data_IF_205260428357
#
_entry.id   IF_205260428357
#
_cell.length_a   1.000
_cell.length_b   1.000
_cell.length_c   1.000
_cell.angle_alpha   90.00
_cell.angle_beta   90.00
_cell.angle_gamma   90.00
#
_symmetry.space_group_name_H-M   'P 1'
#
loop_
_entity.id
_entity.type
_entity.pdbx_description
1 polymer ?
#
# COMPACT_ATOMS: atom_id res chain seq x y z
N UNK A 1 -9.53 46.56 -21.65
CA UNK A 1 -10.47 47.49 -20.37
C UNK A 1 -11.44 47.23 -20.20
N UNK A 2 -11.87 46.01 -19.67
CA UNK A 2 -13.14 45.40 -19.07
C UNK A 2 -13.34 44.42 -17.71
N UNK A 3 -13.18 45.36 -16.75
CA UNK A 3 -13.24 44.31 -15.57
C UNK A 3 -14.34 43.57 -15.44
N UNK A 4 -14.03 42.57 -14.72
CA UNK A 4 -15.58 41.19 -14.27
C UNK A 4 -15.34 40.90 -13.20
N UNK A 5 -15.80 41.77 -12.37
CA UNK A 5 -16.40 41.28 -11.11
C UNK A 5 -17.09 39.97 -10.88
N UNK A 6 -16.48 38.76 -10.51
CA UNK A 6 -17.16 37.68 -9.91
C UNK A 6 -17.91 37.81 -8.56
N UNK A 7 -19.20 38.14 -8.31
CA UNK A 7 -19.76 37.72 -7.22
C UNK A 7 -19.83 36.58 -6.54
N UNK A 8 -19.27 36.56 -5.09
CA UNK A 8 -19.36 35.22 -4.06
C UNK A 8 -20.76 35.37 -3.40
N UNK A 9 -21.33 34.28 -3.92
CA UNK A 9 -22.72 33.95 -3.18
C UNK A 9 -22.30 32.92 -2.21
N UNK A 10 -22.53 33.60 -0.43
CA UNK A 10 -22.37 33.25 0.45
C UNK A 10 -24.38 32.12 0.33
N UNK A 11 -24.02 31.17 0.28
CA UNK A 11 -25.69 30.05 1.33
C UNK A 11 -25.36 29.71 2.19
N UNK A 12 -25.92 30.48 3.12
CA UNK A 12 -25.76 29.55 4.99
C UNK A 12 -27.05 29.00 4.18
N UNK A 13 -26.81 27.78 5.15
CA UNK A 13 -27.87 26.67 5.41
C UNK A 13 -27.67 26.37 6.73
N UNK A 14 -28.41 26.54 7.73
CA UNK A 14 -28.49 26.00 8.92
C UNK A 14 -29.82 24.68 9.20
N UNK A 15 -29.71 23.75 9.77
CA UNK A 15 -30.72 22.72 9.67
C UNK A 15 -29.76 21.31 10.38
N UNK A 16 -29.94 21.80 12.00
CA UNK A 16 -30.51 20.39 12.63
C UNK A 16 -30.07 19.45 12.91
N UNK A 17 -29.59 19.50 14.09
CA UNK A 17 -28.89 18.12 14.73
C UNK A 17 -29.75 17.14 15.20
N UNK A 18 -30.01 15.97 14.73
CA UNK A 18 -31.05 14.54 14.92
C UNK A 18 -30.30 13.60 15.53
N UNK A 19 -29.71 13.44 17.04
CA UNK A 19 -29.17 12.32 17.32
C UNK A 19 -30.00 11.21 17.61
N UNK A 20 -29.66 10.12 16.99
CA UNK A 20 -30.05 8.95 16.72
C UNK A 20 -29.52 8.42 18.26
N UNK A 21 -30.20 7.94 18.94
CA UNK A 21 -29.98 7.12 20.27
C UNK A 21 -29.59 5.85 19.99
N UNK A 22 -28.84 5.15 19.60
CA UNK A 22 -28.53 3.45 18.74
C UNK A 22 -28.92 2.71 21.00
N UNK A 23 -29.80 2.12 20.73
CA UNK A 23 -30.27 1.17 21.59
C UNK A 23 -29.45 0.31 21.53
N UNK A 24 -28.55 -0.18 22.89
CA UNK A 24 -27.83 -1.34 22.96
C UNK A 24 -28.36 -2.71 23.13
N UNK A 25 -28.26 -3.96 22.38
CA UNK A 25 -28.75 -4.78 22.41
C UNK A 25 -28.50 -5.80 22.60
N UNK A 26 -27.77 -5.45 23.87
CA UNK A 26 -27.33 -6.85 24.99
C UNK A 26 -28.31 -6.88 26.31
N UNK A 27 -28.33 -8.00 26.07
CA UNK A 27 -28.57 -8.71 27.72
C UNK A 27 -27.95 -8.80 28.61
N UNK A 28 -28.20 -7.78 29.55
CA UNK A 28 -26.95 -8.47 30.81
C UNK A 28 -27.86 -9.75 31.30
N UNK A 29 -27.65 -10.64 31.88
CA UNK A 29 -27.60 -11.39 32.16
C UNK A 29 -26.22 -12.31 32.59
N UNK A 30 -26.42 -12.68 34.37
CA UNK A 30 -25.78 -13.25 35.03
C UNK A 30 -24.24 -14.04 35.05
N UNK A 31 -23.95 -13.87 36.10
CA UNK A 31 -22.34 -14.29 37.03
C UNK A 31 -22.63 -15.78 36.87
N UNK A 32 -21.89 -16.36 36.35
CA UNK A 32 -21.89 -17.91 36.87
C UNK A 32 -20.56 -18.26 36.59
N UNK A 33 -19.76 -18.50 37.98
CA UNK A 33 -17.67 -18.93 38.13
C UNK A 33 -17.98 -20.00 37.65
N UNK A 34 -17.38 -20.72 36.86
CA UNK A 34 -17.00 -21.84 36.15
C UNK A 34 -15.50 -21.78 36.65
N UNK A 35 -14.91 -22.72 37.71
CA UNK A 35 -13.68 -23.13 38.31
C UNK A 35 -13.62 -24.31 37.60
N UNK A 36 -12.29 -23.97 36.77
CA UNK A 36 -11.53 -25.41 36.33
C UNK A 36 -11.11 -25.91 37.12
N UNK A 37 -11.73 -27.59 37.02
CA UNK A 37 -11.47 -28.26 37.85
C UNK A 37 -9.78 -28.94 37.68
N UNK A 38 -9.20 -28.78 38.47
CA UNK A 38 -7.74 -29.34 38.29
C UNK A 38 -7.64 -31.04 38.25
N UNK A 39 -7.50 -31.03 36.79
CA UNK A 39 -7.30 -32.25 36.40
C UNK A 39 -5.74 -32.80 37.12
N UNK A 40 -5.86 -33.91 38.14
CA UNK A 40 -4.98 -34.54 38.81
C UNK A 40 -3.62 -34.88 37.47
N UNK A 41 -3.12 -35.07 37.47
CA UNK A 41 -2.14 -35.86 36.07
C UNK A 41 -1.74 -36.93 37.09
N UNK A 42 -1.91 -38.15 36.73
CA UNK A 42 -1.22 -38.87 37.80
C UNK A 42 0.14 -40.06 36.92
N UNK A 43 0.64 -38.73 36.04
CA UNK A 43 1.95 -39.30 35.53
C UNK A 43 3.43 -38.15 35.56
N UNK A 44 3.45 -37.47 37.04
CA UNK A 44 4.58 -37.41 37.45
C UNK A 44 6.08 -38.26 37.58
N UNK A 45 6.88 -38.88 36.39
CA UNK A 45 7.65 -39.65 36.41
C UNK A 45 8.09 -41.02 35.63
N UNK A 46 8.67 -40.28 34.76
CA UNK A 46 10.25 -40.77 33.76
C UNK A 46 10.21 -40.46 32.32
N UNK A 47 11.35 -39.24 32.53
CA UNK A 47 11.87 -39.30 31.50
C UNK A 47 12.83 -40.15 31.11
N UNK A 48 12.63 -40.96 30.63
CA UNK A 48 13.23 -42.42 29.66
C UNK A 48 12.65 -43.04 29.41
N UNK A 49 11.87 -42.62 28.05
CA UNK A 49 10.83 -43.63 26.98
C UNK A 49 11.45 -43.61 25.66
N UNK A 50 11.52 -44.51 25.06
CA UNK A 50 11.97 -44.59 23.67
C UNK A 50 11.44 -44.38 22.63
N UNK A 51 10.52 -43.63 23.45
CA UNK A 51 9.73 -42.80 22.56
C UNK A 51 10.07 -41.42 22.35
N UNK A 52 10.66 -40.70 21.72
CA UNK A 52 10.92 -39.24 21.50
C UNK A 52 9.15 -38.61 21.41
N UNK A 53 8.82 -37.50 22.12
CA UNK A 53 7.68 -36.92 21.68
C UNK A 53 7.96 -36.79 20.02
N UNK A 54 7.00 -37.11 19.14
CA UNK A 54 6.85 -36.59 17.80
C UNK A 54 6.28 -35.35 17.91
N UNK A 55 7.18 -34.12 18.06
CA UNK A 55 6.96 -32.97 18.11
C UNK A 55 5.77 -32.91 16.93
N UNK A 56 4.58 -32.36 17.55
CA UNK A 56 3.36 -32.12 16.47
C UNK A 56 3.64 -31.19 15.39
N UNK A 57 4.15 -31.74 14.18
CA UNK A 57 4.46 -30.71 13.19
C UNK A 57 3.09 -29.74 13.31
N UNK A 58 3.44 -28.15 13.99
CA UNK A 58 2.71 -27.75 13.41
C UNK A 58 2.30 -27.19 11.72
N UNK A 59 1.38 -27.69 11.67
CA UNK A 59 0.86 -27.56 10.27
C UNK A 59 0.83 -25.82 10.40
N UNK A 60 0.99 -25.09 9.67
CA UNK A 60 0.97 -23.74 9.69
C UNK A 60 -0.32 -23.50 8.91
N UNK A 61 -1.19 -23.51 9.17
CA UNK A 61 -2.19 -22.96 7.69
C UNK A 61 -1.92 -22.48 7.08
N UNK A 62 -1.75 -23.09 5.16
CA UNK A 62 -1.96 -22.18 4.65
C UNK A 62 -2.30 -20.64 4.65
N UNK A 63 -0.90 -19.99 5.04
CA UNK A 63 -1.61 -18.20 5.27
C UNK A 63 -2.28 -17.38 4.60
N UNK A 64 -2.88 -16.42 4.72
CA UNK A 64 -3.94 -16.52 3.97
C UNK A 64 -3.28 -15.76 2.55
N UNK A 65 -4.39 -16.47 1.65
CA UNK A 65 -3.93 -16.71 -0.06
C UNK A 65 -4.08 -14.83 -0.07
N UNK A 66 -2.54 -14.05 -0.85
CA UNK A 66 -2.74 -13.08 -1.06
C UNK A 66 -3.86 -12.37 -1.60
N UNK A 67 -4.47 -11.08 -0.75
CA UNK A 67 -5.55 -10.72 -1.84
C UNK A 67 -5.14 -9.90 -2.97
N UNK A 68 -6.28 -10.06 -3.86
CA UNK A 68 -6.69 -9.56 -5.14
C UNK A 68 -5.35 -8.81 -5.44
N UNK A 69 -5.58 -7.32 -4.43
CA UNK A 69 -4.86 -6.29 -4.18
C UNK A 69 -3.62 -6.75 -4.01
N UNK A 70 -3.01 -7.27 -2.78
CA UNK A 70 -1.86 -7.43 -2.88
C UNK A 70 -1.09 -8.43 -4.14
N UNK A 71 -1.95 -9.01 -4.42
CA UNK A 71 -1.63 -9.66 -5.80
C UNK A 71 -0.90 -8.62 -7.15
N UNK A 72 -1.79 -8.06 -7.05
CA UNK A 72 -1.57 -6.78 -7.97
C UNK A 72 -0.48 -5.69 -7.49
N UNK A 73 -0.45 -5.37 -6.13
CA UNK A 73 0.55 -4.60 -6.12
C UNK A 73 2.19 -5.27 -5.96
N UNK A 74 1.99 -6.18 -5.91
CA UNK A 74 2.96 -7.45 -6.44
C UNK A 74 3.93 -7.85 -7.86
N UNK A 75 2.78 -8.12 -8.86
CA UNK A 75 2.95 -7.76 -9.76
C UNK A 75 3.42 -5.79 -10.20
N UNK A 76 2.99 -4.65 -9.60
CA UNK A 76 3.26 -3.33 -9.96
C UNK A 76 4.65 -3.16 -9.58
N UNK A 77 5.02 -3.59 -8.91
CA UNK A 77 6.15 -4.13 -7.97
C UNK A 77 7.55 -4.54 -8.56
N UNK A 78 7.14 -6.22 -9.64
CA UNK A 78 7.78 -6.63 -10.32
C UNK A 78 8.13 -5.73 -12.13
N UNK A 79 7.60 -4.97 -12.04
CA UNK A 79 7.32 -4.57 -13.37
C UNK A 79 8.16 -3.09 -13.08
N UNK A 80 8.29 -2.27 -11.53
CA UNK A 80 8.68 -1.30 -11.33
C UNK A 80 10.42 -1.23 -10.61
N UNK A 81 10.34 -1.91 -9.65
CA UNK A 81 11.79 -2.61 -8.58
C UNK A 81 12.44 -3.59 -8.89
N UNK A 82 11.55 -4.44 -9.45
CA UNK A 82 12.41 -5.49 -10.03
C UNK A 82 13.13 -6.50 -8.69
N UNK A 83 13.99 -7.48 -8.38
CA UNK A 83 14.45 -7.56 -7.40
C UNK A 83 14.89 -6.55 -6.18
N UNK A 84 15.39 -5.30 -6.30
CA UNK A 84 15.61 -4.56 -5.69
C UNK A 84 14.27 -4.10 -4.51
N UNK A 85 13.32 -4.31 -4.91
CA UNK A 85 12.32 -4.06 -4.59
C UNK A 85 11.75 -2.99 -3.67
N UNK A 86 11.61 -2.85 -1.83
CA UNK A 86 11.33 -1.72 -1.43
C UNK A 86 12.77 -1.63 -0.97
N UNK A 87 13.74 -1.54 -1.29
CA UNK A 87 14.95 -0.57 -1.83
C UNK A 87 15.72 0.28 -3.17
N UNK A 88 14.27 0.05 -3.68
CA UNK A 88 14.60 0.06 -5.74
C UNK A 88 14.89 1.66 -5.30
N UNK A 89 15.94 2.23 -6.29
CA UNK A 89 16.11 3.63 -6.62
C UNK A 89 16.55 3.85 -7.94
N UNK A 90 15.65 4.39 -8.37
CA UNK A 90 15.85 4.37 -10.00
C UNK A 90 17.42 4.88 -10.87
N UNK A 91 17.15 3.82 -11.53
CA UNK A 91 18.45 3.27 -12.45
C UNK A 91 19.34 4.48 -13.14
N UNK A 92 18.92 5.72 -13.12
CA UNK A 92 19.05 6.83 -13.51
C UNK A 92 19.93 7.71 -13.01
N UNK A 93 19.76 7.56 -11.44
CA UNK A 93 19.90 8.55 -10.49
C UNK A 93 21.92 8.03 -10.19
N UNK A 94 22.38 9.17 -10.98
CA UNK A 94 24.12 9.14 -10.42
C UNK A 94 24.00 8.83 -8.93
N UNK A 95 23.67 9.84 -8.17
CA UNK A 95 24.04 9.91 -6.86
C UNK A 95 22.69 9.55 -5.79
N UNK A 96 23.30 8.50 -5.47
CA UNK A 96 21.94 7.49 -4.63
C UNK A 96 21.59 8.31 -3.37
N UNK A 97 20.72 8.04 -2.64
CA UNK A 97 20.35 8.48 -1.21
C UNK A 97 21.45 7.93 -0.52
N UNK A 98 21.84 8.37 1.20
CA UNK A 98 22.58 7.90 2.07
C UNK A 98 22.73 6.47 2.60
N UNK A 99 21.48 5.93 2.42
CA UNK A 99 20.92 4.88 2.79
C UNK A 99 20.00 4.37 2.23
N UNK A 100 19.73 2.75 2.28
CA UNK A 100 18.47 2.01 1.89
C UNK A 100 16.90 2.82 1.63
N UNK A 101 16.06 3.04 0.66
CA UNK A 101 14.95 3.71 0.98
C UNK A 101 14.15 3.13 2.64
N UNK A 102 14.32 1.86 2.83
CA UNK A 102 13.57 1.62 3.60
C UNK A 102 13.91 1.71 5.48
N UNK A 103 15.01 2.61 5.07
CA UNK A 103 15.84 3.22 6.39
C UNK A 103 15.55 4.66 6.47
N UNK A 104 15.41 5.07 5.77
CA UNK A 104 15.41 6.70 5.21
C UNK A 104 14.15 7.45 6.28
N UNK A 105 13.63 8.61 6.69
CA UNK A 105 12.82 8.95 6.89
C UNK A 105 12.55 9.64 5.16
N UNK A 106 10.94 10.46 5.38
CA UNK A 106 10.55 11.53 4.20
C UNK A 106 10.86 12.10 4.18
N UNK A 107 11.75 13.29 5.54
CA UNK A 107 12.77 14.27 5.81
C UNK A 107 14.06 14.37 4.80
N UNK A 108 14.82 12.87 4.90
CA UNK A 108 15.81 11.95 4.39
C UNK A 108 15.57 11.99 2.55
N UNK A 109 14.34 11.63 2.53
CA UNK A 109 14.37 11.22 0.83
C UNK A 109 14.28 12.74 0.31
N UNK A 110 13.09 13.87 1.08
CA UNK A 110 13.41 14.84 0.49
C UNK A 110 14.30 15.97 0.44
N UNK A 111 15.49 15.88 1.06
CA UNK A 111 16.50 16.30 1.19
C UNK A 111 17.94 15.82 0.14
N UNK A 112 17.72 14.50 0.00
CA UNK A 112 18.22 13.64 -1.35
C UNK A 112 17.85 14.22 -2.33
N UNK A 113 16.69 14.49 -2.58
CA UNK A 113 15.87 14.89 -4.24
C UNK A 113 16.45 16.73 -4.42
N UNK A 114 16.47 17.41 -3.27
CA UNK A 114 16.82 18.66 -3.36
C UNK A 114 18.02 18.86 -3.43
N UNK A 115 19.37 18.04 -2.80
CA UNK A 115 20.29 17.72 -3.11
C UNK A 115 20.93 17.53 -4.07
N UNK A 116 20.39 16.62 -5.03
CA UNK A 116 20.63 15.99 -6.29
C UNK A 116 20.01 16.06 -7.53
N UNK A 117 19.72 17.61 -7.92
CA UNK A 117 18.94 18.17 -9.27
C UNK A 117 19.48 17.65 -10.69
N UNK A 118 18.86 17.59 -11.40
CA UNK A 118 19.11 17.18 -12.78
C UNK A 118 18.77 15.85 -12.92
N UNK A 119 18.76 15.02 -11.95
CA UNK A 119 18.72 13.18 -11.75
C UNK A 119 17.32 13.50 -11.79
N UNK A 120 16.90 11.70 -12.46
CA UNK A 120 15.97 10.96 -11.65
C UNK A 120 15.68 10.68 -9.99
N UNK A 121 14.55 10.48 -9.47
CA UNK A 121 13.99 10.58 -7.80
C UNK A 121 13.13 9.35 -7.80
N UNK A 122 12.55 8.43 -8.65
CA UNK A 122 11.88 7.67 -8.36
C UNK A 122 12.53 6.49 -7.11
N UNK A 123 11.40 5.86 -6.47
CA UNK A 123 12.31 5.69 -5.22
C UNK A 123 11.18 4.29 -4.37
N UNK A 124 11.94 3.52 -3.92
CA UNK A 124 10.56 2.46 -3.34
C UNK A 124 10.47 1.33 -4.58
N UNK A 125 9.47 0.47 -3.69
CA UNK A 125 8.96 -0.80 -4.58
C UNK A 125 8.41 -0.44 -5.39
N UNK A 126 7.61 0.86 -5.62
CA UNK A 126 6.74 1.51 -6.67
C UNK A 126 6.69 2.64 -7.28
N UNK A 127 8.21 2.75 -7.09
CA UNK A 127 8.77 3.82 -8.15
C UNK A 127 8.56 5.51 -8.18
N UNK A 128 8.25 5.58 -6.50
CA UNK A 128 7.04 6.86 -6.35
C UNK A 128 8.19 8.07 -6.72
N UNK A 129 7.59 8.65 -7.98
CA UNK A 129 7.97 10.21 -8.20
C UNK A 129 8.47 11.30 -7.32
N UNK A 130 9.16 12.16 -7.15
CA UNK A 130 8.76 13.48 -5.82
C UNK A 130 7.51 13.87 -5.50
N UNK A 131 6.92 14.25 -6.78
CA UNK A 131 5.72 15.12 -6.69
C UNK A 131 4.65 14.42 -6.27
N UNK A 132 4.54 12.90 -6.58
CA UNK A 132 3.55 11.97 -6.24
C UNK A 132 3.59 11.61 -4.38
N UNK A 133 5.00 11.54 -4.44
CA UNK A 133 5.78 10.87 -3.02
C UNK A 133 5.32 12.14 -1.97
N UNK A 134 5.39 13.45 -2.66
CA UNK A 134 4.78 14.39 -1.36
C UNK A 134 3.67 14.34 -1.38
N UNK A 135 2.74 14.61 -2.75
CA UNK A 135 0.85 14.77 -2.58
C UNK A 135 0.63 13.42 -1.99
N UNK A 136 0.91 12.14 -1.85
CA UNK A 136 -0.04 10.88 -1.16
C UNK A 136 0.89 11.45 0.31
N UNK A 137 2.09 11.40 0.57
CA UNK A 137 2.40 11.56 1.88
C UNK A 137 1.69 12.80 2.79
N UNK A 138 1.56 14.16 2.07
CA UNK A 138 0.68 15.02 2.77
C UNK A 138 -0.49 14.59 3.13
N UNK A 139 -1.59 14.13 2.05
CA UNK A 139 -3.08 13.62 1.89
C UNK A 139 -3.33 12.68 3.13
N UNK A 140 -1.75 11.68 3.64
CA UNK A 140 -1.98 11.06 4.74
C UNK A 140 -1.12 11.61 6.13
N UNK A 141 -1.34 12.57 6.25
CA UNK A 141 -1.20 13.18 6.99
C UNK A 141 0.84 13.12 7.94
N UNK A 142 1.21 12.31 7.02
CA UNK A 142 2.41 12.18 7.30
C UNK A 142 3.74 13.09 7.41
N UNK A 143 4.32 12.78 8.60
CA UNK A 143 4.87 13.95 9.08
C UNK A 143 6.91 13.79 8.35
N UNK A 144 7.86 14.47 8.75
CA UNK A 144 9.35 14.37 7.92
C UNK A 144 10.10 13.08 8.76
N UNK A 145 9.63 13.06 10.13
CA UNK A 145 10.04 11.56 10.54
C UNK A 145 9.14 10.22 10.43
N UNK A 146 8.52 10.52 8.91
CA UNK A 146 8.02 9.06 9.18
C UNK A 146 8.86 8.06 8.23
N UNK A 147 9.35 7.25 9.03
CA UNK A 147 9.95 6.20 7.79
C UNK A 147 9.34 5.72 6.64
N UNK A 148 9.95 5.53 5.66
CA UNK A 148 9.49 5.25 4.19
C UNK A 148 9.68 3.95 4.04
N UNK A 149 9.01 2.92 5.22
CA UNK A 149 8.90 1.62 5.55
C UNK A 149 8.58 0.95 4.60
N UNK A 150 8.26 -0.48 4.41
CA UNK A 150 7.35 -1.34 3.28
C UNK A 150 5.82 -1.19 3.92
N UNK A 151 5.94 -0.95 4.59
CA UNK A 151 4.00 -0.79 5.05
C UNK A 151 3.64 0.46 4.63
N UNK A 152 4.37 1.51 4.89
CA UNK A 152 4.15 2.98 4.36
C UNK A 152 4.27 3.04 2.54
N UNK A 153 5.19 2.18 2.03
CA UNK A 153 5.30 2.24 0.15
C UNK A 153 3.85 1.51 0.11
N UNK A 154 3.26 0.56 1.03
CA UNK A 154 2.28 -0.46 0.32
C UNK A 154 1.28 0.86 0.68
N UNK A 155 1.13 0.86 1.72
CA UNK A 155 -0.45 2.29 1.87
C UNK A 155 -0.04 3.03 0.96
N UNK A 156 0.54 3.79 0.59
CA UNK A 156 0.65 4.73 -0.31
C UNK A 156 0.33 4.22 -2.01
N UNK A 157 1.03 3.05 -2.19
CA UNK A 157 0.54 2.23 -3.59
C UNK A 157 -0.61 2.05 -3.38
N UNK A 158 -1.54 1.50 -2.57
CA UNK A 158 -2.96 1.33 -2.21
C UNK A 158 -3.49 2.77 -2.91
N UNK A 159 -3.34 3.89 -2.28
CA UNK A 159 -4.16 5.00 -2.68
C UNK A 159 -4.32 4.92 -3.93
N UNK A 160 -2.89 5.01 -4.73
CA UNK A 160 -2.53 4.91 -6.15
C UNK A 160 -3.49 4.21 -6.83
N UNK A 161 -3.75 3.02 -6.35
CA UNK A 161 -4.91 1.90 -7.08
C UNK A 161 -6.45 2.26 -6.63
N UNK A 162 -6.48 3.16 -5.45
CA UNK A 162 -7.93 4.11 -5.67
C UNK A 162 -8.05 5.09 -6.17
N UNK A 163 -6.79 5.55 -6.58
CA UNK A 163 -6.77 7.21 -7.80
C UNK A 163 -6.55 6.42 -9.52
N UNK A 164 -6.76 4.89 -9.70
CA UNK A 164 -6.81 4.43 -10.95
C UNK A 164 -8.18 3.82 -11.06
N UNK A 165 -8.98 3.65 -10.05
CA UNK A 165 -10.00 3.02 -9.96
C UNK A 165 -10.16 1.69 -9.34
N UNK A 166 -9.74 1.37 -8.81
CA UNK A 166 -9.90 0.12 -7.79
C UNK A 166 -11.19 -0.34 -7.48
N UNK A 167 -11.99 0.78 -6.38
CA UNK A 167 -12.74 0.10 -5.80
C UNK A 167 -14.21 -0.10 -6.89
N UNK A 168 -14.31 1.01 -8.35
CA UNK A 168 -15.10 0.88 -8.92
C UNK A 168 -14.86 -0.23 -9.85
N UNK A 169 -13.42 -0.76 -10.20
CA UNK A 169 -12.72 -2.04 -10.83
C UNK A 169 -13.22 -3.11 -10.16
N UNK A 170 -13.26 -2.88 -8.82
CA UNK A 170 -14.24 -4.08 -7.89
C UNK A 170 -15.60 -4.17 -8.12
N UNK A 171 -16.31 -3.29 -7.94
CA UNK A 171 -17.83 -3.00 -7.63
C UNK A 171 -18.41 -3.44 -9.41
N UNK A 172 -17.25 -3.87 -10.58
CA UNK A 172 -17.80 -4.18 -11.86
C UNK A 172 -18.10 -2.66 -12.21
N UNK A 173 -18.10 -1.67 -12.08
CA UNK A 173 -18.62 -0.36 -12.67
C UNK A 173 -17.31 -0.19 -13.34
N UNK A 174 -16.33 -0.52 -13.31
CA UNK A 174 -15.23 0.15 -14.47
C UNK A 174 -14.89 -1.11 -15.34
N UNK A 175 -14.67 -1.27 -16.82
CA UNK A 175 -13.70 -2.31 -17.23
C UNK A 175 -12.29 -2.47 -17.12
N UNK A 176 -12.59 -4.00 -17.19
CA UNK A 176 -11.03 -4.45 -16.69
C UNK A 176 -9.79 -3.73 -17.92
N UNK A 177 -10.25 -3.35 -18.92
CA UNK A 177 -9.51 -2.64 -19.87
C UNK A 177 -9.07 -1.30 -19.45
N UNK A 178 -10.23 -0.29 -18.94
CA UNK A 178 -9.70 0.79 -18.56
C UNK A 178 -9.08 1.18 -17.12
N UNK A 179 -9.38 0.13 -16.38
CA UNK A 179 -8.53 0.08 -15.29
C UNK A 179 -7.29 -0.12 -15.75
N UNK A 180 -6.67 -1.08 -16.48
CA UNK A 180 -5.55 -1.37 -16.52
C UNK A 180 -4.64 -0.07 -17.54
N UNK A 181 -5.54 0.48 -18.20
CA UNK A 181 -5.22 1.97 -19.17
C UNK A 181 -4.82 3.12 -17.62
N UNK A 182 -5.42 2.93 -16.64
CA UNK A 182 -5.80 3.83 -15.26
C UNK A 182 -3.75 3.49 -14.60
N UNK A 183 -3.70 2.29 -14.65
CA UNK A 183 -2.41 1.55 -13.72
C UNK A 183 -1.26 2.17 -14.88
N UNK A 184 -1.46 2.39 -16.20
CA UNK A 184 -0.53 2.37 -17.00
C UNK A 184 -0.05 4.27 -17.04
N UNK A 185 -0.95 4.68 -16.86
CA UNK A 185 -0.92 5.90 -16.86
C UNK A 185 0.05 6.20 -15.02
N UNK A 186 0.02 5.60 -14.44
CA UNK A 186 0.66 6.03 -13.00
C UNK A 186 1.67 5.01 -13.11
N UNK A 187 2.02 3.63 -13.82
CA UNK A 187 3.38 3.38 -13.26
C UNK A 187 3.44 2.69 -14.69
N UNK A 188 4.48 3.20 -15.15
CA UNK A 188 5.18 3.67 -16.42
C UNK A 188 6.01 2.01 -16.99
N UNK A 189 6.42 0.95 -16.02
CA UNK A 189 6.41 -0.45 -16.52
C UNK A 189 5.31 -1.21 -16.60
N UNK A 190 3.90 -0.86 -16.42
CA UNK A 190 3.06 -1.59 -16.90
C UNK A 190 2.26 -1.37 -18.29
N UNK A 191 2.16 -2.61 -19.06
CA UNK A 191 1.96 -1.94 -20.98
C UNK A 191 0.43 -1.18 -20.83
N UNK A 192 0.41 -0.97 -22.17
CA UNK A 192 -0.95 -0.74 -22.72
C UNK A 192 -1.10 -1.69 -23.63
N UNK A 193 -2.37 -1.82 -24.10
CA UNK A 193 -3.03 -2.81 -25.22
C UNK A 193 -2.26 -3.48 -25.89
N UNK A 194 -1.24 -2.70 -26.73
CA UNK A 194 -0.12 -2.59 -27.79
C UNK A 194 1.00 -3.09 -27.33
N UNK A 195 0.95 -3.08 -26.25
CA UNK A 195 2.39 -3.61 -25.16
C UNK A 195 3.35 -2.64 -25.00
N UNK A 196 2.79 -1.24 -25.41
CA UNK A 196 3.85 -0.12 -25.62
C UNK A 196 3.78 0.24 -24.01
N UNK A 197 5.00 0.92 -23.47
CA UNK A 197 3.94 1.93 -22.29
C UNK A 197 3.59 3.84 -22.30
N UNK A 198 2.70 3.65 -21.36
CA UNK A 198 1.83 4.74 -22.03
C UNK A 198 3.34 5.89 -21.74
N UNK A 199 4.41 6.04 -21.26
CA UNK A 199 5.30 6.88 -21.42
C UNK A 199 6.48 6.67 -22.40
N UNK A 200 6.20 5.98 -23.33
CA UNK A 200 7.04 5.42 -23.98
C UNK A 200 7.62 6.30 -25.17
N UNK A 201 9.52 6.22 -25.03
CA UNK A 201 10.53 7.25 -25.68
C UNK A 201 10.28 8.45 -24.35
N UNK A 202 9.71 8.81 -23.53
CA UNK A 202 9.87 9.60 -22.34
C UNK A 202 11.04 8.76 -21.46
N UNK A 203 12.39 9.65 -21.18
CA UNK A 203 13.42 9.58 -20.04
C UNK A 203 13.61 7.65 -20.16
N UNK A 204 13.34 7.45 -21.55
CA UNK A 204 13.81 5.75 -21.43
C UNK A 204 12.76 4.55 -21.08
N UNK A 205 11.48 5.47 -20.39
CA UNK A 205 10.32 4.64 -20.21
C UNK A 205 10.09 3.27 -21.50
N UNK A 206 9.88 2.19 -20.87
CA UNK A 206 8.88 1.77 -21.70
C UNK A 206 8.56 0.26 -20.69
N UNK A 207 7.64 -0.77 -20.85
CA UNK A 207 6.87 -1.60 -20.44
C UNK A 207 7.76 -2.67 -20.34
N UNK A 208 7.81 -2.95 -18.97
CA UNK A 208 8.46 -4.18 -18.44
C UNK A 208 7.87 -5.72 -18.80
N UNK A 209 6.39 -5.67 -19.07
CA UNK A 209 5.59 -7.02 -18.94
C UNK A 209 4.67 -6.87 -20.47
N UNK A 210 4.18 -7.74 -20.51
CA UNK A 210 2.75 -8.03 -21.49
C UNK A 210 1.86 -8.24 -21.15
N UNK A 211 0.76 -7.16 -22.18
CA UNK A 211 -0.51 -7.23 -21.83
C UNK A 211 -1.07 -8.70 -21.63
N UNK A 212 -0.79 -9.65 -22.42
CA UNK A 212 -1.49 -10.84 -22.84
C UNK A 212 -1.14 -12.12 -21.49
N UNK A 213 -1.24 -11.98 -20.57
CA UNK A 213 -1.72 -12.83 -19.77
C UNK A 213 -2.68 -12.59 -18.02
#
# INVERSE_FOLDING_TARGET
MALRIFWVVCLLCLGGAAQAEVGSLFPTGARGAVQPAAASSLFLGANTGMFAPVQARVVVPPGPRSSPTAQLLSLIAQAEAGPAGYDAVQYGARVPPSAPPTRLTLAEIYAWIDATPGQPHAIGRYQFIPSTLRRLADGQGMGPDTPFSPEVQDRLAVILLEDAGLQQFQAGTLARVDFMHSLARIWAGLPLPDGSSYYEGLAGNRATMTWAR
#
